data_IF_568797030336
#
_entry.id   IF_568797030336
#
_cell.length_a   1.000
_cell.length_b   1.000
_cell.length_c   1.000
_cell.angle_alpha   90.00
_cell.angle_beta   90.00
_cell.angle_gamma   90.00
#
_symmetry.space_group_name_H-M   'P 1'
#
loop_
_entity.id
_entity.type
_entity.pdbx_description
1 polymer ?
#
# COMPACT_ATOMS: atom_id res chain seq x y z
N UNK A 1 3.88 34.96 -74.32
CA UNK A 1 2.92 34.25 -73.73
C UNK A 1 3.14 33.18 -72.91
N UNK A 2 2.84 33.14 -71.76
CA UNK A 2 1.59 33.09 -71.10
C UNK A 2 1.66 30.89 -71.44
N UNK A 3 1.96 30.55 -70.26
CA UNK A 3 0.99 29.86 -68.60
C UNK A 3 1.48 28.81 -68.34
N UNK A 4 1.74 29.65 -67.13
CA UNK A 4 2.33 28.90 -65.52
C UNK A 4 0.99 27.85 -64.90
N UNK A 5 1.48 26.61 -65.10
CA UNK A 5 1.17 25.42 -64.61
C UNK A 5 1.28 25.13 -62.45
N UNK A 6 0.65 25.96 -62.35
CA UNK A 6 0.90 25.72 -60.74
C UNK A 6 -0.21 24.25 -60.47
N UNK A 7 0.16 23.29 -60.21
CA UNK A 7 -0.26 22.03 -60.04
C UNK A 7 -0.39 21.89 -58.49
N UNK A 8 -1.58 22.53 -58.45
CA UNK A 8 -2.92 22.71 -56.92
C UNK A 8 -2.58 21.29 -56.21
N UNK A 9 -1.48 21.28 -54.71
CA UNK A 9 -1.07 20.10 -53.92
C UNK A 9 -2.65 20.65 -53.02
N UNK A 10 -3.72 19.88 -53.05
CA UNK A 10 -4.68 20.52 -52.64
C UNK A 10 -4.34 19.14 -51.13
N UNK A 11 -3.93 20.12 -49.86
CA UNK A 11 -3.63 19.57 -48.78
C UNK A 11 -5.26 18.81 -47.91
N UNK A 12 -5.40 17.31 -48.34
CA UNK A 12 -6.86 16.76 -47.46
C UNK A 12 -6.38 16.50 -46.35
N UNK A 13 -6.86 18.06 -45.45
CA UNK A 13 -6.50 17.50 -44.16
C UNK A 13 -7.64 16.78 -43.63
N UNK A 14 -7.86 15.52 -43.52
CA UNK A 14 -8.77 15.13 -43.21
C UNK A 14 -8.53 15.27 -41.61
N UNK A 15 -9.69 15.97 -41.31
CA UNK A 15 -9.83 16.04 -39.72
C UNK A 15 -9.59 14.83 -39.27
N UNK A 16 -8.43 14.35 -38.17
CA UNK A 16 -8.86 13.61 -36.78
C UNK A 16 -10.19 13.72 -36.52
N UNK A 17 -10.97 12.74 -36.17
CA UNK A 17 -12.47 13.40 -35.64
C UNK A 17 -11.79 12.60 -34.16
N UNK A 18 -11.70 13.42 -33.02
CA UNK A 18 -11.73 12.71 -32.47
C UNK A 18 -13.24 11.54 -31.73
N UNK A 19 -12.69 10.08 -31.55
CA UNK A 19 -13.72 9.32 -31.73
C UNK A 19 -14.74 9.89 -30.55
N UNK A 20 -16.35 9.36 -30.62
CA UNK A 20 -16.73 9.67 -29.45
C UNK A 20 -17.16 8.27 -28.53
N UNK A 21 -17.27 8.35 -27.60
CA UNK A 21 -18.28 6.83 -26.34
C UNK A 21 -19.12 6.86 -27.14
N UNK A 22 -19.10 5.49 -27.65
CA UNK A 22 -20.16 5.34 -28.15
C UNK A 22 -20.56 3.81 -27.75
N UNK A 23 -22.04 3.58 -27.40
CA UNK A 23 -22.83 2.67 -26.82
C UNK A 23 -22.65 1.15 -27.71
N UNK A 24 -21.91 0.27 -27.16
CA UNK A 24 -21.61 -1.00 -28.02
C UNK A 24 -22.37 -2.17 -27.50
N UNK A 25 -22.89 -2.35 -25.86
CA UNK A 25 -23.72 -2.87 -25.59
C UNK A 25 -24.54 -2.18 -24.61
N UNK A 26 -25.93 -2.93 -24.34
CA UNK A 26 -27.11 -2.84 -23.17
C UNK A 26 -27.34 -3.61 -22.95
N UNK A 27 -27.51 -4.37 -21.99
CA UNK A 27 -28.57 -5.27 -21.43
C UNK A 27 -28.87 -4.84 -20.32
N UNK A 28 -30.59 -4.96 -19.62
CA UNK A 28 -31.25 -4.24 -18.34
C UNK A 28 -31.35 -2.49 -18.26
N UNK A 29 -31.32 -2.21 -17.19
CA UNK A 29 -31.78 -0.51 -17.07
C UNK A 29 -30.29 -0.36 -17.14
N UNK A 30 -30.39 0.92 -18.33
CA UNK A 30 -29.53 2.14 -18.17
C UNK A 30 -29.45 2.98 -19.09
N UNK A 31 -29.29 4.13 -18.19
CA UNK A 31 -29.78 5.75 -18.05
C UNK A 31 -28.78 6.47 -18.09
N UNK A 32 -28.43 7.94 -19.35
CA UNK A 32 -27.80 8.82 -19.07
C UNK A 32 -28.46 9.69 -18.61
N UNK A 33 -28.08 10.94 -18.35
CA UNK A 33 -28.44 12.25 -17.65
C UNK A 33 -28.50 13.29 -18.18
N UNK A 34 -29.80 13.87 -19.17
CA UNK A 34 -29.76 14.87 -20.09
C UNK A 34 -30.62 16.03 -19.59
N UNK A 35 -29.74 16.91 -19.68
CA UNK A 35 -30.49 18.29 -18.77
C UNK A 35 -30.70 17.94 -17.03
N UNK A 36 -32.00 17.52 -16.76
CA UNK A 36 -32.44 17.13 -15.46
C UNK A 36 -33.03 15.85 -14.90
N UNK A 37 -33.11 15.06 -16.48
CA UNK A 37 -34.04 13.86 -16.61
C UNK A 37 -33.06 12.91 -16.80
N UNK A 38 -33.24 11.81 -16.36
CA UNK A 38 -32.71 10.27 -16.35
C UNK A 38 -32.87 9.58 -18.27
N UNK A 39 -32.84 9.55 -18.91
CA UNK A 39 -33.19 8.61 -20.16
C UNK A 39 -32.45 7.65 -20.12
N UNK A 40 -33.15 6.54 -21.04
CA UNK A 40 -32.86 5.34 -21.43
C UNK A 40 -31.48 5.16 -22.23
N UNK A 41 -30.56 4.73 -22.15
CA UNK A 41 -29.36 4.61 -23.84
C UNK A 41 -29.38 3.22 -24.38
N UNK A 42 -29.68 3.12 -25.69
CA UNK A 42 -29.51 2.48 -26.47
C UNK A 42 -28.33 1.94 -27.00
N UNK A 43 -28.31 0.80 -27.59
CA UNK A 43 -26.58 0.92 -28.72
C UNK A 43 -26.92 1.83 -29.97
N UNK A 44 -25.76 2.30 -30.07
CA UNK A 44 -25.58 2.95 -30.79
C UNK A 44 -25.36 4.68 -30.19
N UNK A 45 -26.11 4.47 -28.96
CA UNK A 45 -25.61 6.04 -28.72
C UNK A 45 -24.39 7.06 -28.28
N UNK A 46 -24.47 7.91 -28.23
CA UNK A 46 -23.09 8.53 -28.12
C UNK A 46 -23.46 8.82 -26.65
N UNK A 47 -22.55 8.77 -25.96
CA UNK A 47 -22.01 9.52 -24.56
C UNK A 47 -21.08 10.58 -24.43
N UNK A 48 -21.90 11.47 -24.34
CA UNK A 48 -21.27 12.74 -24.15
C UNK A 48 -20.27 13.08 -23.08
N UNK A 49 -19.12 14.22 -23.81
CA UNK A 49 -18.17 14.52 -22.26
C UNK A 49 -18.93 14.95 -21.26
N UNK A 50 -18.59 14.39 -19.94
CA UNK A 50 -18.64 14.26 -18.32
C UNK A 50 -20.39 13.92 -18.06
N UNK A 51 -20.54 13.13 -18.85
CA UNK A 51 -22.27 12.63 -18.77
C UNK A 51 -22.29 11.98 -17.57
N UNK A 52 -22.96 12.15 -17.13
CA UNK A 52 -23.65 10.56 -16.23
C UNK A 52 -24.06 9.75 -16.28
N UNK A 53 -23.77 8.46 -16.34
CA UNK A 53 -24.11 6.96 -17.14
C UNK A 53 -24.13 6.10 -16.20
N UNK A 54 -25.50 5.58 -15.77
CA UNK A 54 -26.10 4.90 -14.49
C UNK A 54 -26.35 3.22 -14.93
N UNK A 55 -26.15 2.44 -14.20
CA UNK A 55 -26.59 1.29 -14.23
C UNK A 55 -27.80 1.36 -13.46
N UNK A 56 -28.64 0.18 -13.80
CA UNK A 56 -29.67 -0.67 -12.85
C UNK A 56 -29.35 -1.65 -11.87
N UNK A 57 -29.91 -2.56 -11.32
CA UNK A 57 -28.99 -3.77 -10.76
C UNK A 57 -28.88 -4.62 -11.60
N UNK A 58 -29.83 -5.12 -12.80
CA UNK A 58 -29.61 -5.92 -13.59
C UNK A 58 -29.17 -5.41 -15.10
N UNK A 59 -28.57 -3.79 -14.96
CA UNK A 59 -27.85 -2.89 -16.16
C UNK A 59 -27.03 -3.36 -16.16
N UNK A 60 -26.40 -3.80 -17.62
CA UNK A 60 -24.97 -3.49 -18.35
C UNK A 60 -24.53 -2.56 -19.31
N UNK A 61 -23.52 -2.13 -19.58
CA UNK A 61 -23.16 -1.37 -20.69
C UNK A 61 -21.93 -1.58 -21.04
N UNK A 62 -21.79 -1.33 -22.23
CA UNK A 62 -20.42 -1.23 -23.13
C UNK A 62 -20.32 -0.46 -24.07
N UNK A 63 -19.10 0.64 -23.51
CA UNK A 63 -18.92 1.76 -24.55
C UNK A 63 -17.94 1.08 -25.15
N UNK A 64 -17.35 2.03 -26.90
CA UNK A 64 -15.88 1.84 -27.14
C UNK A 64 -16.02 2.85 -27.85
N UNK A 65 -14.23 3.44 -28.05
CA UNK A 65 -13.68 4.24 -28.64
C UNK A 65 -12.20 3.94 -29.13
N UNK A 66 -12.25 3.51 -30.55
CA UNK A 66 -10.97 2.93 -31.15
C UNK A 66 -11.09 1.81 -30.68
N UNK A 67 -9.84 1.59 -30.44
CA UNK A 67 -9.18 0.21 -29.54
C UNK A 67 -9.84 0.28 -27.95
N UNK A 68 -10.30 1.39 -27.35
CA UNK A 68 -10.87 1.01 -26.14
C UNK A 68 -11.96 0.87 -25.86
N UNK A 69 -12.33 0.60 -24.55
CA UNK A 69 -13.78 -0.34 -23.77
C UNK A 69 -13.67 0.25 -22.65
N UNK A 70 -14.84 0.60 -22.15
CA UNK A 70 -15.49 0.55 -20.75
C UNK A 70 -16.58 -0.37 -20.66
N UNK A 71 -16.46 -1.47 -19.86
CA UNK A 71 -17.68 -2.27 -19.03
C UNK A 71 -18.37 -1.61 -18.35
N UNK A 72 -19.45 -1.53 -18.14
CA UNK A 72 -20.20 -1.26 -16.53
C UNK A 72 -20.96 -1.94 -16.36
N UNK A 73 -20.79 -2.87 -14.96
CA UNK A 73 -21.62 -3.82 -14.29
C UNK A 73 -22.95 -3.04 -13.66
N UNK A 74 -23.31 -4.09 -13.54
CA UNK A 74 -24.92 -3.57 -12.29
C UNK A 74 -24.36 -2.66 -11.04
N UNK A 75 -25.68 -1.40 -11.16
CA UNK A 75 -25.33 -0.38 -9.73
C UNK A 75 -24.39 -0.06 -9.82
N UNK A 76 -23.77 0.59 -11.00
CA UNK A 76 -22.53 1.36 -11.34
C UNK A 76 -23.32 2.93 -11.76
N UNK A 77 -22.41 3.85 -11.20
CA UNK A 77 -22.60 4.85 -11.92
C UNK A 77 -21.21 5.63 -12.22
N UNK A 78 -20.92 6.06 -13.33
CA UNK A 78 -19.86 7.05 -14.07
C UNK A 78 -19.89 8.15 -14.72
N UNK A 79 -18.88 9.06 -14.79
CA UNK A 79 -18.96 10.07 -15.62
C UNK A 79 -17.36 10.08 -16.64
N UNK A 80 -17.48 10.34 -17.68
CA UNK A 80 -16.14 10.02 -18.68
C UNK A 80 -16.03 11.71 -19.01
N UNK A 81 -14.98 11.85 -18.56
CA UNK A 81 -13.70 13.17 -19.14
C UNK A 81 -12.89 12.37 -19.67
N UNK A 82 -13.23 13.29 -21.23
CA UNK A 82 -12.33 13.26 -22.42
C UNK A 82 -11.65 14.27 -22.99
N UNK A 83 -10.41 14.16 -22.72
CA UNK A 83 -9.80 15.59 -23.29
C UNK A 83 -9.48 15.63 -25.09
N UNK A 84 -10.10 14.19 -25.54
CA UNK A 84 -9.44 14.50 -26.84
C UNK A 84 -8.66 12.78 -27.12
N UNK A 85 -8.77 12.14 -28.37
CA UNK A 85 -8.40 11.10 -28.53
C UNK A 85 -6.43 10.77 -28.18
N UNK A 86 -6.12 12.14 -28.35
CA UNK A 86 -4.35 11.64 -28.21
C UNK A 86 -4.14 11.98 -26.60
N UNK A 87 -5.54 12.43 -26.22
CA UNK A 87 -4.71 13.16 -24.52
C UNK A 87 -5.42 12.05 -23.20
N UNK A 88 -5.89 13.14 -22.40
CA UNK A 88 -6.11 11.64 -21.23
C UNK A 88 -8.01 11.34 -20.86
N UNK A 89 -7.97 10.51 -20.75
CA UNK A 89 -9.08 9.84 -20.72
C UNK A 89 -9.27 9.62 -18.88
N UNK A 90 -10.53 10.37 -18.19
CA UNK A 90 -10.70 10.18 -17.06
C UNK A 90 -12.19 9.14 -16.79
N UNK A 91 -12.19 8.30 -16.59
CA UNK A 91 -13.84 7.63 -16.09
C UNK A 91 -13.44 7.87 -14.45
N UNK A 92 -14.62 9.31 -14.34
CA UNK A 92 -14.99 9.06 -12.74
C UNK A 92 -15.99 8.51 -12.32
N UNK A 93 -15.77 7.23 -11.81
CA UNK A 93 -16.66 6.49 -10.60
C UNK A 93 -17.17 7.37 -9.37
N UNK A 94 -18.45 6.82 -9.20
CA UNK A 94 -19.06 7.28 -8.01
C UNK A 94 -19.00 6.46 -7.26
N UNK A 95 -19.39 5.20 -8.06
CA UNK A 95 -19.89 3.12 -7.08
C UNK A 95 -20.15 2.45 -8.16
N UNK A 96 -19.73 1.20 -8.02
CA UNK A 96 -20.08 0.34 -8.71
C UNK A 96 -18.86 -0.36 -9.26
N UNK A 97 -18.98 -1.07 -10.19
CA UNK A 97 -17.69 -1.76 -11.02
C UNK A 97 -17.66 -1.36 -12.19
N UNK A 98 -16.33 -1.15 -12.67
CA UNK A 98 -16.06 -0.56 -14.31
C UNK A 98 -15.09 -1.55 -14.57
N UNK A 99 -15.18 -2.27 -15.61
CA UNK A 99 -13.79 -3.05 -16.25
C UNK A 99 -13.28 -2.27 -17.46
N UNK A 100 -12.18 -1.99 -17.67
CA UNK A 100 -11.04 -1.06 -18.37
C UNK A 100 -10.46 -2.19 -19.05
N UNK A 101 -10.74 -1.65 -20.72
CA UNK A 101 -9.18 -2.45 -21.51
C UNK A 101 -8.66 -1.16 -22.55
N UNK A 102 -7.55 -0.48 -22.05
CA UNK A 102 -7.29 0.66 -22.34
C UNK A 102 -5.92 0.48 -23.52
N UNK A 103 -6.05 0.97 -24.89
CA UNK A 103 -4.87 1.18 -25.99
C UNK A 103 -3.49 1.00 -24.94
N UNK A 104 -2.80 0.20 -25.92
CA UNK A 104 -1.42 0.14 -25.28
C UNK A 104 -0.79 1.14 -25.87
N UNK A 105 -0.13 2.28 -25.13
CA UNK A 105 0.23 3.25 -25.49
C UNK A 105 1.79 3.47 -25.14
N UNK A 106 2.77 4.58 -25.61
CA UNK A 106 4.18 4.83 -24.63
C UNK A 106 3.90 5.78 -23.72
N UNK A 107 2.72 6.54 -23.35
CA UNK A 107 2.23 7.87 -22.44
C UNK A 107 0.76 7.12 -21.32
N UNK A 108 1.21 7.60 -20.26
CA UNK A 108 -0.76 7.37 -19.51
C UNK A 108 -1.04 8.49 -20.38
N UNK A 109 -1.95 7.82 -20.68
CA UNK A 109 -3.10 7.97 -21.29
C UNK A 109 -5.13 7.95 -20.85
N UNK A 110 -5.00 7.23 -19.84
CA UNK A 110 -5.87 6.82 -19.54
C UNK A 110 -5.82 6.60 -17.70
N UNK A 111 -7.40 7.00 -16.86
CA UNK A 111 -7.57 6.65 -15.92
C UNK A 111 -8.77 6.90 -15.36
N UNK A 112 -9.03 5.86 -14.13
CA UNK A 112 -10.16 5.60 -13.50
C UNK A 112 -9.88 6.32 -11.93
N UNK A 113 -10.87 7.27 -11.88
CA UNK A 113 -10.75 8.00 -10.15
C UNK A 113 -12.43 7.74 -9.79
N UNK A 114 -11.41 7.45 -8.23
CA UNK A 114 -13.25 7.04 -7.56
C UNK A 114 -12.80 7.62 -6.31
N UNK A 115 -13.60 7.67 -5.02
CA UNK A 115 -13.32 9.06 -3.90
C UNK A 115 -12.14 8.46 -3.11
N UNK A 116 -11.67 6.90 -3.28
CA UNK A 116 -10.96 6.46 -2.58
C UNK A 116 -9.26 6.40 -3.44
N UNK A 117 -9.42 5.95 -4.44
CA UNK A 117 -8.04 5.92 -5.24
C UNK A 117 -8.56 6.16 -6.67
N UNK A 118 -7.29 6.43 -7.33
CA UNK A 118 -6.68 6.68 -8.81
C UNK A 118 -6.15 6.14 -9.46
N UNK A 119 -6.32 4.89 -10.82
CA UNK A 119 -5.55 3.96 -11.15
C UNK A 119 -5.40 4.72 -12.47
N UNK A 120 -4.03 4.31 -12.60
CA UNK A 120 -3.32 5.10 -13.77
C UNK A 120 -2.87 4.62 -14.79
N UNK A 121 -3.22 4.81 -16.39
CA UNK A 121 -2.61 3.37 -16.99
C UNK A 121 -2.04 3.89 -18.19
N UNK A 122 -0.96 2.98 -19.17
CA UNK A 122 -0.67 2.95 -20.35
C UNK A 122 -1.02 2.18 -21.09
N UNK A 123 -2.06 1.19 -21.36
CA UNK A 123 -2.40 0.31 -21.65
C UNK A 123 -2.29 -1.43 -20.87
N UNK A 124 -3.79 -1.56 -20.68
CA UNK A 124 -3.99 -2.01 -19.55
C UNK A 124 -5.31 -2.82 -19.25
N UNK A 125 -5.53 -4.15 -19.10
CA UNK A 125 -6.93 -4.87 -18.49
C UNK A 125 -6.81 -4.92 -17.37
N UNK A 126 -8.07 -4.06 -16.29
CA UNK A 126 -8.17 -4.08 -15.15
C UNK A 126 -9.48 -3.44 -14.73
N UNK A 127 -9.99 -3.77 -13.67
CA UNK A 127 -11.28 -4.15 -12.75
C UNK A 127 -11.23 -3.11 -11.81
N UNK A 128 -12.50 -1.89 -11.66
CA UNK A 128 -11.94 -1.63 -10.98
C UNK A 128 -13.32 -1.21 -9.89
N UNK A 129 -13.46 -1.50 -8.63
CA UNK A 129 -14.98 -1.96 -7.44
C UNK A 129 -14.79 -0.83 -6.70
N UNK A 130 -15.78 -0.04 -6.58
CA UNK A 130 -16.01 1.16 -5.92
C UNK A 130 -17.17 1.31 -4.99
N UNK A 131 -17.50 1.47 -3.80
CA UNK A 131 -18.49 1.44 -3.10
C UNK A 131 -18.60 2.91 -1.84
N UNK A 132 -19.53 2.84 -1.51
CA UNK A 132 -19.37 4.16 -0.29
C UNK A 132 -18.48 4.28 0.92
N UNK A 133 -17.40 3.77 0.66
CA UNK A 133 -15.92 2.81 2.01
C UNK A 133 -15.32 2.45 1.73
N UNK A 134 -15.00 1.76 0.50
CA UNK A 134 -14.08 1.11 -0.02
C UNK A 134 -13.53 1.22 -1.58
N UNK A 135 -12.27 1.06 -2.60
CA UNK A 135 -12.11 0.78 -3.65
C UNK A 135 -10.89 0.39 -3.78
N UNK A 136 -11.25 -0.71 -4.73
CA UNK A 136 -10.00 -1.93 -4.97
C UNK A 136 -9.83 -1.98 -6.85
N UNK A 137 -8.89 -2.34 -7.16
CA UNK A 137 -8.10 -2.05 -8.23
C UNK A 137 -7.89 -3.62 -7.94
N UNK A 138 -7.76 -4.57 -9.54
CA UNK A 138 -7.48 -5.86 -9.82
C UNK A 138 -6.91 -5.94 -11.17
N UNK A 139 -5.86 -6.35 -11.69
CA UNK A 139 -5.25 -6.46 -12.76
C UNK A 139 -5.19 -7.52 -13.28
N UNK A 140 -5.53 -7.95 -15.08
CA UNK A 140 -5.32 -9.00 -15.53
C UNK A 140 -4.21 -9.26 -16.49
N UNK A 141 -3.83 -7.60 -16.63
CA UNK A 141 -3.15 -7.56 -17.94
C UNK A 141 -2.45 -5.84 -17.76
N UNK A 142 -0.82 -5.77 -17.90
CA UNK A 142 -0.02 -4.60 -17.74
C UNK A 142 -0.05 -4.39 -16.93
N UNK A 143 0.27 -3.16 -16.52
CA UNK A 143 0.69 -3.07 -15.37
C UNK A 143 -0.37 -1.20 -14.66
N UNK A 144 -1.00 -1.09 -13.69
CA UNK A 144 -1.59 -0.33 -13.26
C UNK A 144 -1.05 0.75 -12.24
N UNK A 145 -0.80 1.96 -12.29
CA UNK A 145 -0.49 2.30 -11.26
C UNK A 145 -1.74 2.84 -10.31
N UNK A 146 -1.47 2.62 -9.05
CA UNK A 146 -2.69 2.92 -8.02
C UNK A 146 -1.89 3.93 -6.75
N UNK A 147 -3.11 4.73 -6.80
CA UNK A 147 -2.93 6.29 -5.81
C UNK A 147 -3.68 5.99 -4.75
N UNK A 148 -3.73 6.16 -3.30
CA UNK A 148 -4.57 6.63 -2.46
C UNK A 148 -5.00 7.76 -2.69
N UNK A 149 -6.11 8.50 -2.83
CA UNK A 149 -6.35 9.58 -3.27
C UNK A 149 -6.45 10.76 -1.81
N UNK A 150 -6.21 9.96 -0.51
CA UNK A 150 -6.73 10.99 0.83
C UNK A 150 -4.83 10.74 1.60
N UNK A 151 -4.32 9.90 1.01
CA UNK A 151 -2.73 9.38 1.98
C UNK A 151 -1.48 9.84 1.42
N UNK A 152 -1.69 10.22 0.01
CA UNK A 152 -0.15 10.18 -0.75
C UNK A 152 0.77 9.22 -1.21
N UNK A 153 -0.19 7.73 -1.09
CA UNK A 153 0.68 6.45 -1.42
C UNK A 153 0.17 6.61 -2.85
N UNK A 154 1.34 5.55 -3.03
CA UNK A 154 1.50 4.78 -4.45
C UNK A 154 2.00 3.70 -4.26
N UNK A 155 1.61 2.86 -5.29
CA UNK A 155 2.24 1.69 -5.98
C UNK A 155 1.70 1.10 -7.40
N UNK A 156 2.74 0.34 -8.11
CA UNK A 156 2.68 -0.21 -9.05
C UNK A 156 1.93 -1.72 -9.30
N UNK A 157 0.47 -1.84 -9.55
CA UNK A 157 -0.25 -3.65 -9.31
C UNK A 157 0.25 -4.49 -11.02
N UNK A 158 0.79 -5.25 -10.50
CA UNK A 158 0.75 -6.41 -11.57
C UNK A 158 -0.10 -7.16 -11.98
N UNK A 159 -0.28 -8.23 -12.97
CA UNK A 159 -1.12 -8.89 -13.33
C UNK A 159 -1.42 -9.94 -12.21
N UNK A 160 -2.86 -10.27 -11.47
CA UNK A 160 -2.94 -11.32 -10.39
C UNK A 160 -2.97 -10.58 -9.26
N UNK A 161 -2.23 -9.53 -8.90
CA UNK A 161 -2.46 -8.72 -8.02
C UNK A 161 -3.43 -7.82 -7.85
N UNK A 162 -3.99 -7.08 -6.33
CA UNK A 162 -5.18 -6.71 -6.23
C UNK A 162 -4.61 -5.29 -5.33
N UNK A 163 -4.77 -4.23 -5.30
CA UNK A 163 -4.60 -2.99 -4.55
C UNK A 163 -6.43 -2.98 -4.17
N UNK A 164 -6.48 -2.23 -2.19
CA UNK A 164 -7.93 -1.76 -1.77
C UNK A 164 -7.48 -0.43 -0.99
N UNK A 165 -8.19 0.06 -1.14
CA UNK A 165 -8.22 0.80 -0.21
C UNK A 165 -9.57 1.24 0.86
N UNK A 166 -9.75 1.54 1.85
CA UNK A 166 -10.86 2.17 2.53
C UNK A 166 -10.83 3.30 2.92
N UNK A 167 -12.26 3.95 3.57
CA UNK A 167 -12.36 5.07 4.65
C UNK A 167 -11.33 5.17 5.33
N UNK A 168 -10.98 4.05 6.19
CA UNK A 168 -10.10 4.01 7.36
C UNK A 168 -8.31 3.61 7.08
N UNK A 169 -8.63 2.38 6.53
CA UNK A 169 -7.66 1.74 5.81
C UNK A 169 -6.77 2.31 5.00
N UNK A 170 -5.56 2.66 4.53
CA UNK A 170 -4.85 3.06 3.66
C UNK A 170 -4.21 1.85 2.70
N UNK A 171 -3.74 2.11 1.31
CA UNK A 171 -3.26 1.24 0.96
C UNK A 171 -2.88 -0.04 1.09
N UNK A 172 -3.56 -1.43 0.53
CA UNK A 172 -3.06 -2.64 0.81
C UNK A 172 -2.65 -2.98 -0.65
N UNK A 173 -1.89 -3.92 -0.96
CA UNK A 173 -1.39 -4.87 -2.07
C UNK A 173 -1.59 -6.27 -1.59
N UNK A 174 -2.59 -6.94 -2.79
CA UNK A 174 -2.60 -8.33 -2.15
C UNK A 174 -2.00 -9.31 -3.73
N UNK A 175 -1.37 -10.41 -3.34
CA UNK A 175 -1.77 -11.30 -4.45
C UNK A 175 0.39 -11.79 -4.37
N UNK A 176 0.43 -12.20 -5.66
CA UNK A 176 1.83 -12.93 -5.27
C UNK A 176 2.83 -11.90 -5.93
N UNK A 177 3.55 -11.80 -4.92
CA UNK A 177 4.82 -11.33 -4.82
C UNK A 177 4.34 -9.76 -4.93
N UNK A 178 3.26 -9.45 -3.96
CA UNK A 178 2.74 -8.10 -3.53
C UNK A 178 3.74 -7.06 -3.43
N UNK A 179 3.30 -6.40 -4.26
CA UNK A 179 4.15 -4.94 -4.64
C UNK A 179 4.33 -4.26 -3.45
N UNK A 180 5.22 -3.72 -3.13
CA UNK A 180 6.12 -2.28 -2.15
C UNK A 180 5.07 -1.06 -2.47
N UNK A 181 4.26 -0.34 -1.12
CA UNK A 181 3.72 0.54 -0.94
C UNK A 181 4.83 1.67 -0.70
N UNK A 182 4.55 3.19 -1.58
CA UNK A 182 5.32 4.10 -1.10
C UNK A 182 4.60 5.64 -1.53
N UNK A 183 5.13 6.29 -0.42
CA UNK A 183 4.36 7.38 -0.22
C UNK A 183 5.02 8.41 -1.97
N UNK A 184 4.48 9.26 -2.55
CA UNK A 184 4.82 10.03 -3.63
C UNK A 184 6.15 10.40 -3.48
N UNK A 185 7.27 11.04 -2.24
CA UNK A 185 8.21 11.00 -2.11
C UNK A 185 9.28 9.60 -2.04
N UNK A 186 8.54 8.88 -2.69
CA UNK A 186 9.40 7.54 -3.05
C UNK A 186 9.93 6.79 -1.58
N UNK A 187 9.61 7.18 -0.19
CA UNK A 187 9.29 6.78 0.84
C UNK A 187 8.83 5.53 0.73
N UNK A 188 8.93 3.99 1.32
CA UNK A 188 8.85 2.47 1.16
C UNK A 188 7.80 2.71 2.74
N UNK A 189 6.11 2.58 2.44
CA UNK A 189 5.62 2.41 3.59
C UNK A 189 5.66 0.59 4.12
N UNK A 190 4.80 0.51 5.04
CA UNK A 190 4.54 -0.82 5.61
C UNK A 190 2.88 -0.70 4.92
N UNK A 191 2.30 -1.97 4.36
CA UNK A 191 0.83 -1.73 3.23
C UNK A 191 -0.30 -1.70 4.68
N UNK A 192 -0.97 -0.81 4.71
CA UNK A 192 -2.59 -0.33 4.87
C UNK A 192 -2.21 0.05 6.35
N UNK A 193 -0.92 1.04 6.29
CA UNK A 193 -0.38 1.77 6.94
C UNK A 193 0.33 3.28 6.14
N UNK A 194 0.09 4.60 7.12
CA UNK A 194 1.35 5.63 6.34
C UNK A 194 2.23 5.58 7.37
N UNK A 195 3.11 4.38 7.81
CA UNK A 195 4.16 4.57 8.93
C UNK A 195 5.54 4.09 7.74
N UNK A 196 6.25 4.78 7.47
CA UNK A 196 7.58 4.54 7.02
C UNK A 196 8.51 2.75 7.50
N UNK A 197 8.65 1.90 6.48
CA UNK A 197 9.23 0.78 6.94
C UNK A 197 10.06 0.57 8.03
N UNK A 198 11.16 1.62 7.83
CA UNK A 198 12.33 2.00 8.81
C UNK A 198 11.48 1.98 9.91
N UNK A 199 10.47 2.70 10.56
CA UNK A 199 9.74 3.32 11.27
C UNK A 199 9.43 2.13 12.21
N UNK A 200 8.63 1.67 11.27
CA UNK A 200 7.90 -0.07 11.64
C UNK A 200 9.07 -0.93 12.61
N UNK A 201 10.07 -1.25 11.42
CA UNK A 201 10.77 -2.11 12.27
C UNK A 201 11.65 -1.70 13.28
N UNK A 202 11.88 -0.57 13.82
CA UNK A 202 12.38 0.28 14.71
C UNK A 202 11.63 0.28 16.11
N UNK A 203 10.36 0.24 15.60
CA UNK A 203 9.11 -0.08 16.85
C UNK A 203 9.03 -1.09 17.17
N UNK A 204 8.99 -1.96 15.78
CA UNK A 204 9.11 -3.32 16.84
C UNK A 204 10.30 -4.26 17.69
N UNK A 205 11.87 -3.32 17.26
CA UNK A 205 12.93 -3.93 17.79
C UNK A 205 12.89 -3.03 19.77
N UNK A 206 11.72 -2.19 19.72
CA UNK A 206 11.92 -1.57 20.98
C UNK A 206 10.73 -2.26 21.70
N UNK A 207 10.16 -2.80 20.79
CA UNK A 207 9.24 -3.40 22.01
C UNK A 207 9.37 -4.89 22.62
N UNK A 208 9.89 -5.23 22.00
CA UNK A 208 10.68 -6.72 22.34
C UNK A 208 11.86 -6.54 23.20
N UNK A 209 12.54 -5.08 23.20
CA UNK A 209 13.27 -5.15 24.04
C UNK A 209 12.63 -4.76 25.06
N UNK A 210 11.56 -4.28 25.55
CA UNK A 210 10.82 -4.05 26.54
C UNK A 210 10.34 -5.02 27.50
N UNK A 211 9.63 -5.87 26.40
CA UNK A 211 8.82 -7.59 27.07
C UNK A 211 10.04 -8.11 27.74
N UNK A 212 11.23 -7.98 27.17
CA UNK A 212 12.89 -8.75 27.33
C UNK A 212 13.30 -8.14 28.60
N UNK A 213 13.15 -6.75 28.77
CA UNK A 213 13.52 -6.71 30.06
C UNK A 213 12.50 -6.53 31.08
N UNK A 214 10.93 -6.48 31.18
CA UNK A 214 10.22 -6.62 31.93
C UNK A 214 10.45 -8.26 32.31
N UNK A 215 10.69 -9.22 31.43
CA UNK A 215 10.62 -10.64 31.77
C UNK A 215 11.65 -11.08 32.81
N UNK A 216 13.57 -10.28 32.04
CA UNK A 216 13.83 -10.23 33.38
C UNK A 216 14.08 -9.81 34.47
N UNK A 217 13.31 -8.84 34.67
CA UNK A 217 12.93 -7.71 36.21
C UNK A 217 11.63 -9.10 36.61
N UNK A 218 10.76 -9.43 36.22
CA UNK A 218 9.92 -10.24 36.80
C UNK A 218 10.52 -11.69 37.49
N UNK A 219 11.68 -12.40 36.52
CA UNK A 219 12.53 -13.45 37.41
C UNK A 219 12.74 -13.33 38.13
N UNK A 220 14.04 -12.16 38.26
CA UNK A 220 14.68 -11.77 39.24
C UNK A 220 13.93 -11.58 41.12
N UNK A 221 12.39 -11.22 40.62
CA UNK A 221 11.64 -11.36 42.03
C UNK A 221 11.05 -12.53 43.12
N UNK A 222 11.29 -13.51 41.95
CA UNK A 222 10.61 -15.17 42.59
C UNK A 222 11.67 -15.95 42.29
N UNK A 223 11.38 -16.34 43.92
CA UNK A 223 12.08 -17.43 43.88
C UNK A 223 11.64 -18.77 43.22
N UNK A 224 12.79 -19.28 42.56
CA UNK A 224 12.75 -21.15 42.36
C UNK A 224 11.50 -21.86 42.07
N UNK A 225 10.00 -21.32 42.03
CA UNK A 225 9.08 -22.09 41.62
C UNK A 225 8.49 -21.57 39.93
N UNK A 226 9.33 -20.22 39.79
CA UNK A 226 8.72 -19.78 38.08
C UNK A 226 10.15 -19.89 37.01
N UNK A 227 11.49 -20.72 37.65
CA UNK A 227 12.33 -20.85 36.92
C UNK A 227 12.51 -21.70 35.98
N UNK A 228 11.21 -22.52 35.94
CA UNK A 228 10.54 -23.87 35.02
C UNK A 228 10.28 -22.78 33.57
N UNK A 229 9.06 -21.76 34.19
CA UNK A 229 8.03 -21.47 33.18
C UNK A 229 8.68 -20.38 32.53
N UNK A 230 10.17 -19.98 33.31
CA UNK A 230 11.10 -18.60 32.54
C UNK A 230 12.01 -19.14 31.45
N UNK A 231 12.44 -20.66 32.12
CA UNK A 231 13.72 -21.36 31.35
C UNK A 231 12.22 -21.82 29.52
N UNK A 232 11.09 -22.55 29.98
CA UNK A 232 10.67 -22.10 28.62
C UNK A 232 10.00 -21.23 28.07
N UNK A 233 9.63 -19.91 29.02
CA UNK A 233 9.63 -18.29 27.97
C UNK A 233 10.77 -18.24 27.62
N UNK A 234 12.39 -18.51 28.11
CA UNK A 234 13.36 -17.85 27.94
C UNK A 234 13.59 -19.13 26.70
N UNK A 235 13.63 -20.26 26.16
CA UNK A 235 13.63 -21.25 25.23
C UNK A 235 12.68 -21.14 23.76
N UNK A 236 11.80 -20.61 24.24
CA UNK A 236 10.43 -20.38 23.24
C UNK A 236 11.21 -18.72 22.42
N UNK A 237 11.70 -17.45 23.85
CA UNK A 237 12.34 -16.12 23.10
C UNK A 237 14.03 -16.81 22.58
N UNK A 238 14.80 -17.37 23.32
CA UNK A 238 16.13 -18.26 22.21
C UNK A 238 15.24 -18.65 21.06
N UNK A 239 14.09 -19.64 20.85
CA UNK A 239 13.51 -19.63 19.72
C UNK A 239 13.26 -19.07 18.29
N UNK A 240 12.44 -17.56 18.90
CA UNK A 240 11.83 -16.52 18.35
C UNK A 240 13.76 -15.53 18.08
N UNK A 241 14.26 -15.50 19.16
CA UNK A 241 15.64 -14.89 18.74
C UNK A 241 16.56 -15.85 17.71
N UNK A 242 16.12 -17.12 17.48
CA UNK A 242 17.00 -18.09 16.53
C UNK A 242 16.02 -18.23 15.23
N UNK A 243 14.82 -17.46 15.01
CA UNK A 243 14.29 -17.52 14.21
C UNK A 243 14.60 -16.21 13.28
N UNK A 244 14.89 -15.01 14.28
CA UNK A 244 15.20 -13.46 13.72
C UNK A 244 16.62 -13.44 13.41
N UNK A 245 17.26 -14.38 14.34
CA UNK A 245 18.68 -14.48 13.46
C UNK A 245 18.77 -15.44 12.25
N UNK A 246 18.12 -16.20 12.25
CA UNK A 246 17.89 -17.17 10.88
C UNK A 246 17.49 -16.34 10.09
N UNK A 247 16.35 -15.22 9.78
CA UNK A 247 15.86 -14.69 9.01
C UNK A 247 16.72 -13.55 8.72
N UNK A 248 17.25 -13.19 9.74
CA UNK A 248 18.62 -12.16 9.77
C UNK A 248 19.45 -13.06 8.91
N UNK A 249 20.07 -13.86 8.96
CA UNK A 249 21.02 -14.66 8.47
C UNK A 249 20.56 -15.02 6.88
N UNK A 250 19.29 -15.45 6.42
CA UNK A 250 18.96 -15.62 5.36
C UNK A 250 18.44 -13.84 4.73
N UNK A 251 18.34 -13.17 5.21
CA UNK A 251 18.03 -11.99 4.45
C UNK A 251 20.07 -11.12 4.02
N UNK A 252 20.67 -11.85 5.01
CA UNK A 252 21.76 -11.25 4.88
C UNK A 252 22.40 -12.44 3.29
N UNK A 253 22.33 -13.76 4.17
CA UNK A 253 22.87 -14.44 2.63
C UNK A 253 22.20 -14.15 1.16
N UNK A 254 20.65 -13.42 1.13
CA UNK A 254 20.20 -13.07 -0.09
C UNK A 254 20.63 -11.81 -0.87
N UNK A 255 21.21 -10.53 0.51
CA UNK A 255 21.55 -9.82 0.37
C UNK A 255 23.70 -9.69 -0.28
N UNK A 256 23.85 -10.82 0.43
CA UNK A 256 25.26 -11.11 0.05
C UNK A 256 25.23 -11.99 -1.39
N UNK A 257 24.63 -12.83 -1.32
CA UNK A 257 23.98 -13.32 -3.50
C UNK A 257 23.98 -12.40 -4.39
N UNK A 258 22.86 -10.71 -3.68
CA UNK A 258 22.65 -9.76 -4.80
C UNK A 258 23.80 -8.97 -4.73
N UNK A 259 24.84 -8.74 -3.32
CA UNK A 259 26.11 -8.02 -3.58
C UNK A 259 27.27 -8.53 -4.04
N UNK A 260 27.24 -9.86 -4.43
CA UNK A 260 28.56 -10.60 -4.71
C UNK A 260 29.85 -10.14 -3.58
N UNK A 261 29.64 -9.88 -2.34
CA UNK A 261 30.76 -10.01 -1.38
C UNK A 261 30.48 -11.55 -0.51
N UNK A 262 31.72 -11.41 -0.14
CA UNK A 262 32.05 -12.63 0.83
C UNK A 262 31.30 -12.63 2.26
N UNK A 263 30.57 -13.38 2.32
CA UNK A 263 29.55 -13.84 3.76
C UNK A 263 30.38 -13.88 4.76
N UNK A 264 31.88 -14.28 5.03
CA UNK A 264 32.05 -14.13 6.01
C UNK A 264 32.37 -13.46 6.87
N UNK A 265 32.42 -12.34 5.90
CA UNK A 265 33.02 -10.92 6.48
C UNK A 265 31.74 -10.13 6.72
N UNK A 266 31.02 -10.02 6.31
CA UNK A 266 29.47 -9.48 6.31
C UNK A 266 29.20 -9.89 7.84
N UNK A 267 29.29 -11.15 7.54
CA UNK A 267 28.26 -11.99 9.17
C UNK A 267 29.41 -11.47 10.28
N UNK A 268 30.46 -11.79 10.12
CA UNK A 268 31.67 -11.32 11.35
C UNK A 268 31.70 -10.26 11.79
N UNK A 269 31.32 -8.75 10.74
CA UNK A 269 31.37 -7.78 11.02
C UNK A 269 29.34 -7.34 11.92
N UNK A 270 28.27 -8.08 11.22
CA UNK A 270 27.12 -8.10 11.98
C UNK A 270 27.09 -8.48 13.65
N UNK A 271 27.73 -9.93 13.63
CA UNK A 271 27.82 -10.34 14.88
C UNK A 271 28.50 -9.34 15.72
N UNK A 272 29.77 -9.13 15.34
CA UNK A 272 30.68 -8.32 16.36
C UNK A 272 29.64 -7.25 16.42
N UNK A 273 29.22 -6.54 15.71
CA UNK A 273 28.25 -4.96 16.01
C UNK A 273 26.96 -5.57 16.83
N UNK A 274 26.28 -6.40 17.03
CA UNK A 274 25.22 -6.93 17.68
C UNK A 274 25.65 -7.50 19.02
N UNK A 275 27.42 -7.87 18.99
CA UNK A 275 27.81 -8.22 20.56
C UNK A 275 28.28 -7.20 20.92
N UNK A 276 28.31 -6.32 20.65
CA UNK A 276 29.47 -4.79 21.14
C UNK A 276 28.06 -4.40 21.57
N UNK A 277 26.63 -4.16 20.68
CA UNK A 277 25.38 -3.51 21.35
C UNK A 277 25.23 -4.07 22.55
N UNK A 278 25.09 -5.37 22.56
CA UNK A 278 24.56 -6.45 24.13
C UNK A 278 25.33 -6.14 25.25
N UNK A 279 26.69 -5.92 24.29
CA UNK A 279 27.24 -5.35 26.27
C UNK A 279 27.56 -4.38 26.59
N UNK A 280 27.17 -3.53 25.38
CA UNK A 280 27.18 -1.83 26.54
C UNK A 280 25.05 -2.44 26.73
N UNK A 281 24.62 -2.72 26.26
CA UNK A 281 23.39 -2.65 26.91
C UNK A 281 23.29 -3.17 28.39
N UNK A 282 24.32 -4.54 28.50
CA UNK A 282 24.47 -4.78 29.97
C UNK A 282 25.39 -4.74 30.79
N UNK A 283 26.33 -3.80 30.16
CA UNK A 283 27.14 -2.71 30.86
C UNK A 283 26.16 -1.68 31.44
N UNK A 284 25.06 -1.05 30.67
CA UNK A 284 23.97 0.19 31.30
C UNK A 284 22.95 -0.55 32.48
N UNK A 285 22.94 -1.76 32.51
CA UNK A 285 22.08 -2.32 33.15
C UNK A 285 22.35 -2.93 34.24
N UNK A 286 23.89 -3.03 34.15
CA UNK A 286 24.78 -3.42 35.56
C UNK A 286 24.92 -2.47 36.31
N UNK A 287 24.86 -1.14 35.95
CA UNK A 287 25.63 0.26 36.59
C UNK A 287 23.80 0.69 37.02
N UNK A 288 22.71 0.66 36.83
CA UNK A 288 21.24 0.77 36.92
C UNK A 288 21.33 -0.07 38.18
N UNK A 289 21.73 -1.48 38.08
CA UNK A 289 20.91 -2.07 39.40
C UNK A 289 21.84 -1.77 40.46
N UNK A 290 23.04 -1.68 40.16
CA UNK A 290 24.25 -1.03 41.58
C UNK A 290 23.77 0.17 42.39
N UNK A 291 23.30 1.19 41.75
CA UNK A 291 22.43 2.32 41.95
C UNK A 291 21.16 2.28 42.64
N UNK A 292 20.07 1.10 41.66
CA UNK A 292 19.05 0.92 42.52
C UNK A 292 19.15 0.03 44.36
N UNK A 293 20.55 -1.00 44.12
CA UNK A 293 20.52 -1.32 45.33
C UNK A 293 21.15 -0.88 46.11
N UNK A 294 22.45 0.19 46.00
CA UNK A 294 22.75 1.14 47.24
C UNK A 294 21.59 1.93 47.59
N UNK A 295 20.54 2.51 46.56
CA UNK A 295 19.64 3.19 47.61
C UNK A 295 18.49 2.37 48.06
N UNK A 296 18.15 0.86 48.06
CA UNK A 296 17.42 0.74 48.67
C UNK A 296 18.07 -0.25 49.92
N UNK A 297 19.31 0.04 49.86
CA UNK A 297 20.31 -0.50 51.39
C UNK A 297 20.45 0.73 52.07
N UNK A 298 20.71 1.66 51.69
CA UNK A 298 20.09 2.84 52.29
C UNK A 298 18.99 3.55 53.29
N UNK A 299 18.04 3.15 52.29
CA UNK A 299 16.60 3.36 52.93
C UNK A 299 16.84 2.74 54.00
N UNK A 300 16.64 1.27 54.17
CA UNK A 300 16.60 -0.03 54.54
C UNK A 300 17.42 0.40 56.34
N UNK A 301 18.73 0.69 56.08
CA UNK A 301 19.26 1.56 56.99
C UNK A 301 19.01 2.67 58.00
N UNK A 302 18.28 3.36 57.29
CA UNK A 302 17.19 4.58 57.98
C UNK A 302 16.22 4.10 58.56
N UNK A 303 15.24 2.77 58.23
CA UNK A 303 14.21 2.29 58.57
C UNK A 303 14.72 1.81 60.32
N UNK A 304 15.38 1.04 60.18
CA UNK A 304 16.11 0.52 61.15
C UNK A 304 16.73 1.13 62.44
N UNK A 305 17.39 2.34 61.97
CA UNK A 305 17.43 3.04 63.06
C UNK A 305 16.77 4.03 64.00
N UNK A 306 15.68 4.31 63.44
CA UNK A 306 14.60 5.32 63.51
C UNK A 306 13.43 4.43 64.59
N UNK A 307 13.44 2.62 64.51
CA UNK A 307 12.81 1.76 65.01
C UNK A 307 13.24 1.33 66.45
N UNK A 308 14.63 1.69 66.68
CA UNK A 308 15.84 1.56 67.59
C UNK A 308 15.77 2.56 68.65
N UNK A 309 15.52 3.88 68.26
CA UNK A 309 16.03 5.17 69.02
C UNK A 309 14.26 5.31 69.69
N UNK A 310 13.33 4.84 69.56
CA UNK A 310 12.28 5.12 69.66
C UNK A 310 11.54 4.40 70.92
N UNK A 311 12.34 3.25 71.59
CA UNK A 311 11.89 2.21 72.22
C UNK A 311 12.88 2.66 73.74
N UNK A 312 13.93 3.66 73.71
CA UNK A 312 14.55 3.58 74.92
C UNK A 312 14.36 5.07 75.27
N UNK A 313 13.35 6.10 75.17
CA UNK A 313 12.64 7.18 75.93
C UNK A 313 11.08 6.97 76.71
#
# INVERSE_FOLDING_TARGET
MRFVVVLLALLLSTPVWAADWTVQRVRGEVTQKIGMSWVAVSRGDVIADNRYLKTGSDGRAGLARGRETIELEGNTQIRIKDAGAELMTTVLQDFGTVSIEAERRNVQHFSVQTKYLAAVVKGTRFTVRADAQSASVTVSRGVVQVQDSKRDLVTDILPGQSASVTSSVPLIVEGPGASNVFTFKGVEVEPGTTTPKAQAAAAQSKQSGRAFGEAVSAAAKSGSAAASSAANSAASSAGSVGAATSSAAQGAADAAKASGANVGQAVSSAVKQTVSNTRETAKGVSETVTETVKDTVSATSGAVGKTLGGLLR
#
